data_IF_988097135512
#
_entry.id   IF_988097135512
#
_cell.length_a   1.000
_cell.length_b   1.000
_cell.length_c   1.000
_cell.angle_alpha   90.00
_cell.angle_beta   90.00
_cell.angle_gamma   90.00
#
_symmetry.space_group_name_H-M   'P 1'
#
loop_
_entity.id
_entity.type
_entity.pdbx_description
1 polymer ?
#
# COMPACT_ATOMS: atom_id res chain seq x y z
N UNK A 1 -60.14 -39.13 -31.34
CA UNK A 1 -59.41 -38.24 -29.66
C UNK A 1 -58.37 -37.08 -30.56
N UNK A 2 -59.23 -36.17 -29.14
CA UNK A 2 -58.16 -34.54 -29.82
C UNK A 2 -57.55 -34.58 -28.30
N UNK A 3 -56.14 -34.59 -28.69
CA UNK A 3 -55.01 -34.39 -27.26
C UNK A 3 -55.06 -33.33 -26.78
N UNK A 4 -54.91 -32.70 -25.58
CA UNK A 4 -54.51 -31.39 -24.92
C UNK A 4 -53.24 -31.12 -24.50
N UNK A 5 -52.48 -30.85 -23.88
CA UNK A 5 -51.40 -30.62 -23.57
C UNK A 5 -51.34 -28.94 -22.97
N UNK A 6 -51.44 -28.64 -21.20
CA UNK A 6 -50.93 -27.72 -20.83
C UNK A 6 -49.72 -27.91 -20.13
N UNK A 7 -48.83 -26.65 -19.99
CA UNK A 7 -47.19 -26.81 -18.93
C UNK A 7 -48.12 -26.21 -18.29
N UNK A 8 -47.79 -26.26 -16.96
CA UNK A 8 -47.52 -25.05 -15.82
C UNK A 8 -46.13 -25.19 -15.23
N UNK A 9 -45.55 -23.72 -15.04
CA UNK A 9 -44.11 -23.07 -14.70
C UNK A 9 -44.50 -22.49 -13.41
N UNK A 10 -43.53 -21.75 -12.80
CA UNK A 10 -43.28 -20.95 -11.72
C UNK A 10 -43.90 -22.00 -10.63
N UNK A 11 -43.80 -23.16 -10.33
CA UNK A 11 -44.12 -23.59 -9.13
C UNK A 11 -43.14 -24.33 -8.13
N UNK A 12 -42.77 -23.57 -6.96
CA UNK A 12 -42.03 -23.81 -5.62
C UNK A 12 -41.79 -25.17 -5.51
N UNK A 13 -40.46 -25.73 -5.18
CA UNK A 13 -39.51 -26.98 -5.34
C UNK A 13 -40.08 -27.79 -3.57
N UNK A 14 -40.10 -29.23 -3.77
CA UNK A 14 -41.18 -29.99 -2.95
C UNK A 14 -42.01 -29.42 -2.36
N UNK A 15 -42.99 -28.87 -3.19
CA UNK A 15 -44.36 -28.44 -2.67
C UNK A 15 -45.49 -29.35 -3.47
N UNK A 16 -46.25 -30.10 -2.79
CA UNK A 16 -47.22 -30.42 -3.40
C UNK A 16 -48.47 -29.67 -4.05
N UNK A 17 -48.96 -29.84 -4.81
CA UNK A 17 -50.02 -28.68 -5.68
C UNK A 17 -51.07 -29.88 -6.40
N UNK A 18 -51.98 -29.51 -5.78
CA UNK A 18 -53.85 -30.05 -6.61
C UNK A 18 -54.08 -29.17 -7.44
N UNK A 19 -54.46 -30.39 -8.66
CA UNK A 19 -55.11 -29.73 -9.95
C UNK A 19 -56.25 -30.35 -10.10
N UNK A 20 -57.48 -29.70 -10.38
CA UNK A 20 -58.33 -30.65 -11.56
C UNK A 20 -58.42 -29.61 -12.78
N UNK A 21 -58.76 -30.82 -13.95
CA UNK A 21 -59.28 -30.54 -15.38
C UNK A 21 -60.64 -30.40 -15.65
N UNK A 22 -61.15 -29.18 -16.09
CA UNK A 22 -62.44 -29.12 -16.24
C UNK A 22 -62.22 -28.86 -17.94
N UNK A 23 -63.30 -29.69 -18.46
CA UNK A 23 -63.89 -29.42 -20.15
C UNK A 23 -64.82 -28.94 -19.90
N UNK A 24 -65.51 -28.45 -21.11
CA UNK A 24 -66.67 -28.01 -21.80
C UNK A 24 -67.16 -27.13 -23.03
N UNK A 25 -68.36 -26.97 -23.01
CA UNK A 25 -68.81 -26.64 -24.02
C UNK A 25 -69.37 -25.37 -23.71
N UNK A 26 -70.22 -24.53 -24.75
CA UNK A 26 -70.97 -23.63 -23.95
C UNK A 26 -71.81 -23.74 -23.32
N UNK A 27 -72.60 -25.26 -22.85
CA UNK A 27 -73.69 -25.51 -22.43
C UNK A 27 -73.43 -26.59 -21.18
N UNK A 28 -72.53 -27.30 -21.61
CA UNK A 28 -71.86 -28.06 -20.18
C UNK A 28 -70.39 -28.02 -19.88
N UNK A 29 -70.16 -28.09 -18.95
CA UNK A 29 -68.40 -28.82 -18.22
C UNK A 29 -68.58 -29.96 -17.42
N UNK A 30 -67.43 -30.38 -17.46
CA UNK A 30 -67.06 -31.91 -16.91
C UNK A 30 -65.74 -31.45 -16.35
N UNK A 31 -65.81 -31.93 -14.89
CA UNK A 31 -64.38 -31.88 -14.05
C UNK A 31 -63.30 -33.22 -13.81
N UNK A 32 -62.70 -33.21 -13.52
CA UNK A 32 -61.78 -34.69 -12.82
C UNK A 32 -61.76 -34.30 -11.41
N UNK A 33 -61.90 -35.42 -10.64
CA UNK A 33 -61.38 -35.33 -9.29
C UNK A 33 -60.01 -34.55 -9.08
N UNK A 34 -59.80 -33.94 -7.99
CA UNK A 34 -59.14 -33.89 -7.24
C UNK A 34 -57.36 -34.97 -7.40
N UNK A 35 -56.44 -34.23 -8.09
CA UNK A 35 -55.29 -34.63 -8.87
C UNK A 35 -54.31 -33.75 -7.67
N UNK A 36 -53.14 -34.61 -7.86
CA UNK A 36 -51.84 -34.14 -6.39
C UNK A 36 -51.26 -34.57 -7.14
N UNK A 37 -49.68 -33.73 -7.31
CA UNK A 37 -48.64 -34.15 -7.73
C UNK A 37 -47.32 -33.47 -6.76
N UNK A 38 -46.41 -34.10 -6.75
CA UNK A 38 -45.08 -33.06 -5.63
C UNK A 38 -43.89 -32.75 -6.37
N UNK A 39 -43.70 -31.66 -6.63
CA UNK A 39 -42.65 -30.73 -7.38
C UNK A 39 -41.48 -31.89 -6.87
N UNK A 40 -40.26 -31.76 -7.84
CA UNK A 40 -39.16 -32.23 -7.15
C UNK A 40 -38.08 -31.25 -6.53
N UNK A 41 -37.21 -32.19 -6.09
CA UNK A 41 -36.28 -30.92 -4.94
C UNK A 41 -35.58 -30.27 -5.56
N UNK A 42 -35.72 -28.49 -5.14
CA UNK A 42 -35.13 -27.82 -5.99
C UNK A 42 -33.19 -27.83 -5.78
N UNK A 43 -32.62 -27.98 -7.58
CA UNK A 43 -31.16 -28.65 -6.94
C UNK A 43 -30.35 -27.35 -7.58
N UNK A 44 -31.22 -26.02 -7.11
CA UNK A 44 -30.66 -24.58 -7.32
C UNK A 44 -29.43 -24.71 -6.10
N UNK A 45 -27.99 -25.23 -6.70
CA UNK A 45 -27.18 -24.47 -5.47
C UNK A 45 -26.73 -23.27 -5.79
N UNK A 46 -26.53 -23.04 -4.66
CA UNK A 46 -26.48 -21.32 -4.04
C UNK A 46 -25.05 -21.67 -4.90
N UNK A 47 -25.28 -19.87 -5.39
CA UNK A 47 -24.09 -19.55 -6.38
C UNK A 47 -22.85 -19.02 -5.28
N UNK A 48 -21.75 -18.53 -5.31
CA UNK A 48 -20.39 -18.20 -4.74
C UNK A 48 -21.16 -16.25 -4.57
N UNK A 49 -20.89 -15.75 -3.42
CA UNK A 49 -21.31 -14.17 -2.59
C UNK A 49 -20.14 -13.97 -3.19
N UNK A 50 -19.99 -12.73 -4.06
CA UNK A 50 -18.69 -11.68 -3.87
C UNK A 50 -18.96 -10.32 -3.34
N UNK A 51 -17.56 -10.20 -2.52
CA UNK A 51 -17.78 -8.92 -1.37
C UNK A 51 -16.50 -8.27 -1.76
N UNK A 52 -16.31 -7.39 -0.93
CA UNK A 52 -14.89 -6.87 -0.62
C UNK A 52 -14.70 -6.33 -2.28
N UNK A 53 -15.20 -5.90 -3.10
CA UNK A 53 -14.84 -5.53 -4.56
C UNK A 53 -14.36 -3.93 -4.40
N UNK A 54 -12.88 -4.07 -4.83
CA UNK A 54 -11.85 -3.03 -4.63
C UNK A 54 -10.96 -2.82 -5.96
N UNK A 55 -11.07 -1.85 -6.38
CA UNK A 55 -9.94 -1.32 -7.92
C UNK A 55 -8.77 -1.11 -7.37
N UNK A 56 -7.66 -1.71 -6.87
CA UNK A 56 -6.49 -1.66 -6.80
C UNK A 56 -5.38 -0.81 -7.18
N UNK A 57 -5.78 -0.80 -8.15
CA UNK A 57 -4.60 0.08 -9.22
C UNK A 57 -5.11 0.49 -10.87
N UNK A 58 -5.04 1.74 -10.94
CA UNK A 58 -5.33 2.05 -12.28
C UNK A 58 -4.00 2.56 -13.21
N UNK A 59 -3.92 2.55 -14.42
CA UNK A 59 -2.79 2.73 -15.10
C UNK A 59 -3.07 3.38 -16.58
N UNK A 60 -2.68 4.00 -17.28
CA UNK A 60 -2.88 4.11 -18.72
C UNK A 60 -3.70 3.27 -19.48
N UNK A 61 -3.24 1.92 -19.15
CA UNK A 61 -3.38 0.88 -20.12
C UNK A 61 -3.99 -0.38 -19.18
N UNK A 62 -4.16 -0.40 -18.30
CA UNK A 62 -4.25 -1.71 -16.97
C UNK A 62 -5.11 -1.03 -16.00
N UNK A 63 -6.36 -2.07 -15.02
CA UNK A 63 -6.55 -1.53 -13.75
C UNK A 63 -6.21 -2.93 -13.33
N UNK A 64 -6.34 -3.07 -11.90
CA UNK A 64 -6.50 -4.62 -11.18
C UNK A 64 -7.60 -4.49 -9.81
N UNK A 65 -8.26 -5.49 -9.89
CA UNK A 65 -9.43 -5.66 -9.22
C UNK A 65 -9.53 -6.58 -7.85
N UNK A 66 -10.01 -6.64 -6.73
CA UNK A 66 -9.39 -7.28 -5.70
C UNK A 66 -10.84 -7.56 -5.48
N UNK A 67 -11.28 -9.26 -4.86
CA UNK A 67 -12.53 -9.45 -4.02
C UNK A 67 -12.42 -10.65 -3.17
N UNK A 68 -13.14 -10.63 -2.52
CA UNK A 68 -13.49 -11.91 -1.89
C UNK A 68 -14.52 -12.83 -2.32
N UNK A 69 -14.53 -14.05 -1.99
CA UNK A 69 -16.00 -15.02 -2.26
C UNK A 69 -16.44 -15.73 -1.03
N UNK A 70 -17.24 -16.31 -0.35
CA UNK A 70 -17.63 -17.09 0.59
C UNK A 70 -16.99 -18.92 0.60
N UNK A 71 -16.67 -19.32 -0.45
CA UNK A 71 -16.21 -20.38 -0.73
C UNK A 71 -15.20 -20.09 -1.70
N UNK A 72 -14.14 -21.36 -2.16
CA UNK A 72 -13.44 -21.68 -3.03
C UNK A 72 -13.85 -21.52 -4.41
N UNK A 73 -13.60 -20.36 -5.75
CA UNK A 73 -13.83 -20.05 -6.73
C UNK A 73 -13.04 -19.37 -7.76
N UNK A 74 -13.30 -19.60 -8.72
CA UNK A 74 -11.94 -19.26 -9.91
C UNK A 74 -12.59 -17.44 -10.09
N UNK A 75 -11.97 -16.52 -10.62
CA UNK A 75 -12.19 -15.54 -10.62
C UNK A 75 -12.16 -14.87 -12.03
N UNK A 76 -13.25 -13.88 -12.72
CA UNK A 76 -13.20 -13.68 -14.31
C UNK A 76 -14.12 -12.25 -14.11
N UNK A 77 -12.87 -11.26 -14.61
CA UNK A 77 -13.05 -10.22 -15.09
C UNK A 77 -13.67 -9.96 -16.38
N UNK A 78 -14.63 -8.87 -17.16
CA UNK A 78 -15.17 -8.80 -18.18
C UNK A 78 -15.29 -7.42 -18.31
N UNK A 79 -14.70 -6.87 -19.67
CA UNK A 79 -14.55 -5.33 -19.12
C UNK A 79 -15.09 -4.84 -21.14
N UNK A 80 -15.91 -3.88 -21.05
CA UNK A 80 -15.94 -3.44 -22.39
C UNK A 80 -15.84 -1.88 -22.07
N UNK A 81 -16.07 -1.02 -23.50
CA UNK A 81 -16.79 0.56 -23.47
C UNK A 81 -18.28 0.59 -22.71
N UNK A 82 -18.92 -0.54 -22.89
CA UNK A 82 -20.13 -0.29 -22.57
C UNK A 82 -20.92 -1.70 -21.76
N UNK A 83 -22.03 -1.85 -21.14
CA UNK A 83 -22.16 -3.35 -20.78
C UNK A 83 -21.90 -3.97 -21.58
N UNK A 84 -21.54 -4.20 -23.20
CA UNK A 84 -21.42 -4.41 -23.65
C UNK A 84 -20.04 -5.57 -24.06
N UNK A 85 -19.26 -6.18 -23.08
CA UNK A 85 -18.22 -6.92 -22.44
C UNK A 85 -17.60 -7.31 -23.55
N UNK A 86 -16.44 -6.92 -24.16
CA UNK A 86 -15.52 -7.57 -25.38
C UNK A 86 -14.73 -8.20 -25.07
N UNK A 87 -13.95 -7.89 -23.69
CA UNK A 87 -12.71 -8.28 -23.36
C UNK A 87 -13.01 -9.28 -21.50
N UNK A 88 -11.97 -9.84 -21.80
CA UNK A 88 -12.13 -10.79 -20.08
C UNK A 88 -10.77 -10.97 -19.83
N UNK A 89 -10.44 -10.82 -18.38
CA UNK A 89 -8.97 -11.73 -17.88
C UNK A 89 -9.26 -12.29 -16.56
N UNK A 90 -8.59 -12.97 -16.23
CA UNK A 90 -9.14 -14.02 -15.03
C UNK A 90 -8.65 -15.07 -14.85
N UNK A 91 -8.49 -16.23 -13.80
CA UNK A 91 -7.63 -17.00 -13.13
C UNK A 91 -9.05 -18.25 -13.05
N UNK A 92 -7.91 -19.44 -13.39
CA UNK A 92 -8.56 -20.40 -12.76
C UNK A 92 -8.93 -20.79 -11.50
N UNK A 93 -8.12 -20.94 -10.76
CA UNK A 93 -8.18 -21.33 -9.45
C UNK A 93 -8.76 -21.02 -8.48
N UNK A 94 -9.15 -21.95 -7.86
CA UNK A 94 -10.19 -21.94 -6.45
C UNK A 94 -9.93 -21.62 -5.26
N UNK A 95 -9.79 -19.61 -4.87
CA UNK A 95 -9.34 -19.80 -3.95
C UNK A 95 -10.87 -18.49 -3.15
N UNK A 96 -10.65 -18.24 -2.12
CA UNK A 96 -11.39 -17.18 -1.75
C UNK A 96 -11.26 -16.02 -1.89
N UNK A 97 -10.21 -15.57 -2.09
CA UNK A 97 -9.03 -14.46 -2.55
C UNK A 97 -8.75 -14.09 -3.93
N UNK A 98 -9.06 -13.15 -4.49
CA UNK A 98 -9.24 -12.81 -6.03
C UNK A 98 -8.44 -11.52 -6.42
N UNK A 99 -7.40 -11.45 -7.78
CA UNK A 99 -6.83 -10.45 -7.82
C UNK A 99 -6.67 -11.08 -9.14
N UNK A 100 -7.22 -9.46 -10.08
CA UNK A 100 -7.48 -10.00 -11.25
C UNK A 100 -7.01 -8.38 -11.85
N UNK A 101 -5.27 -8.46 -12.68
CA UNK A 101 -5.18 -7.31 -13.69
C UNK A 101 -5.85 -7.30 -14.80
N UNK A 102 -7.01 -6.72 -15.55
CA UNK A 102 -6.98 -6.54 -16.81
C UNK A 102 -6.21 -5.52 -17.40
N UNK A 103 -5.56 -5.90 -18.77
CA UNK A 103 -4.85 -5.20 -19.48
C UNK A 103 -5.60 -4.73 -21.72
N UNK A 104 -4.56 -4.21 -21.76
CA UNK A 104 -4.99 -3.70 -23.29
C UNK A 104 -5.62 -2.92 -23.40
N UNK A 105 -5.85 -2.00 -22.39
CA UNK A 105 -6.64 -1.16 -22.24
C UNK A 105 -6.28 0.16 -23.26
N UNK A 106 -7.48 1.39 -23.68
CA UNK A 106 -6.55 2.44 -23.92
C UNK A 106 -7.03 3.88 -22.72
N UNK A 107 -5.60 4.63 -23.42
CA UNK A 107 -5.67 5.43 -22.17
C UNK A 107 -6.37 6.77 -22.27
N UNK A 108 -6.77 7.04 -21.10
CA UNK A 108 -7.88 8.25 -21.16
C UNK A 108 -9.33 7.66 -21.02
N UNK A 109 -9.46 6.42 -21.41
CA UNK A 109 -11.08 6.30 -21.60
C UNK A 109 -11.85 5.48 -20.27
N UNK A 110 -12.69 5.93 -20.41
CA UNK A 110 -13.80 5.00 -19.42
C UNK A 110 -14.06 3.53 -20.04
N UNK A 111 -14.35 2.41 -18.95
CA UNK A 111 -14.94 0.89 -19.09
C UNK A 111 -15.39 0.78 -18.51
N UNK A 112 -16.54 -0.02 -18.53
CA UNK A 112 -17.59 -0.95 -17.29
C UNK A 112 -17.00 -2.70 -17.52
N UNK A 113 -17.06 -2.85 -16.50
CA UNK A 113 -16.54 -4.13 -16.01
C UNK A 113 -17.59 -5.05 -15.22
N UNK A 114 -17.51 -6.18 -15.07
CA UNK A 114 -18.78 -7.06 -14.16
C UNK A 114 -17.17 -8.07 -13.84
N UNK A 115 -17.86 -9.06 -12.40
CA UNK A 115 -17.05 -9.27 -11.71
C UNK A 115 -17.84 -10.41 -11.81
N UNK A 116 -17.08 -11.94 -12.22
CA UNK A 116 -17.89 -13.45 -11.75
C UNK A 116 -16.96 -14.47 -10.92
N UNK A 117 -17.41 -15.30 -10.32
CA UNK A 117 -16.97 -16.41 -9.88
C UNK A 117 -17.32 -17.39 -9.88
N UNK A 118 -17.19 -18.94 -10.30
CA UNK A 118 -17.34 -20.14 -10.37
C UNK A 118 -16.76 -21.19 -9.90
N UNK A 119 -17.72 -21.82 -8.72
CA UNK A 119 -17.08 -22.28 -7.80
C UNK A 119 -16.80 -24.43 -8.39
N UNK A 120 -16.44 -25.18 -7.44
CA UNK A 120 -16.93 -26.46 -7.89
C UNK A 120 -17.79 -27.31 -8.44
N UNK A 121 -18.66 -26.80 -7.87
CA UNK A 121 -20.00 -27.11 -8.48
C UNK A 121 -20.74 -26.78 -9.98
N UNK A 122 -19.50 -25.83 -10.52
CA UNK A 122 -19.97 -25.12 -11.37
C UNK A 122 -20.98 -23.94 -11.79
N UNK A 123 -20.96 -23.51 -10.56
CA UNK A 123 -22.46 -22.76 -10.64
C UNK A 123 -21.71 -21.06 -10.02
N UNK A 124 -22.25 -20.38 -10.37
CA UNK A 124 -21.28 -18.78 -10.80
C UNK A 124 -22.04 -18.23 -10.53
N UNK A 125 -21.50 -16.84 -9.14
CA UNK A 125 -21.93 -15.73 -8.45
C UNK A 125 -20.91 -14.25 -9.63
N UNK A 126 -22.04 -13.20 -9.72
CA UNK A 126 -22.30 -12.05 -10.25
C UNK A 126 -22.10 -11.46 -9.08
N UNK A 127 -21.38 -9.97 -9.55
CA UNK A 127 -21.19 -8.87 -9.41
C UNK A 127 -21.86 -7.79 -9.99
N UNK A 128 -21.95 -6.94 -9.55
CA UNK A 128 -22.71 -5.64 -10.38
C UNK A 128 -22.07 -4.96 -11.63
N UNK A 129 -22.21 -4.43 -12.51
CA UNK A 129 -21.95 -3.52 -13.17
C UNK A 129 -20.78 -2.48 -12.76
N UNK A 130 -19.35 -2.49 -12.92
CA UNK A 130 -18.60 -1.07 -12.04
C UNK A 130 -17.93 -0.06 -13.60
N UNK A 131 -17.65 0.58 -13.24
CA UNK A 131 -17.16 1.39 -13.90
C UNK A 131 -15.62 1.82 -13.68
N UNK A 132 -14.87 2.02 -14.16
CA UNK A 132 -13.29 2.32 -14.00
C UNK A 132 -13.10 2.94 -15.38
N UNK A 133 -11.62 3.98 -14.97
CA UNK A 133 -11.36 5.22 -15.86
C UNK A 133 -9.72 5.10 -15.56
N UNK A 134 -9.39 4.75 -16.99
CA UNK A 134 -7.10 4.61 -17.44
C UNK A 134 -7.18 6.25 -17.44
N UNK A 135 -5.56 6.04 -16.97
CA UNK A 135 -4.94 7.30 -16.80
C UNK A 135 -4.84 7.96 -17.92
N UNK A 136 -4.76 9.03 -18.46
CA UNK A 136 -4.32 9.49 -19.60
C UNK A 136 -3.00 9.84 -20.06
N UNK A 137 -2.13 8.70 -19.37
CA UNK A 137 -0.50 8.51 -19.69
C UNK A 137 0.19 7.42 -18.85
N UNK A 138 1.15 7.14 -19.52
CA UNK A 138 2.10 5.78 -19.19
C UNK A 138 2.78 6.22 -17.94
N UNK A 139 3.14 7.23 -17.49
CA UNK A 139 3.98 7.08 -16.04
C UNK A 139 4.10 6.23 -15.16
N UNK A 140 3.17 5.80 -14.94
CA UNK A 140 3.36 4.58 -13.75
C UNK A 140 3.75 3.31 -14.40
N UNK A 141 3.40 3.22 -15.64
CA UNK A 141 3.83 1.75 -16.11
C UNK A 141 5.45 1.96 -16.98
N UNK A 142 5.71 3.27 -16.93
CA UNK A 142 7.25 3.36 -17.34
C UNK A 142 8.17 3.31 -15.93
N UNK A 143 7.39 3.60 -14.86
CA UNK A 143 8.72 4.03 -13.54
C UNK A 143 9.10 2.35 -13.76
N UNK A 144 10.44 2.25 -13.19
CA UNK A 144 11.05 1.05 -12.96
C UNK A 144 10.81 0.60 -11.50
N UNK A 145 10.53 -0.79 -10.77
CA UNK A 145 9.92 -1.59 -10.42
C UNK A 145 11.04 -1.05 -9.07
N UNK A 146 10.70 -0.53 -8.12
CA UNK A 146 11.55 -0.46 -6.95
C UNK A 146 10.80 -1.08 -5.44
N UNK A 147 11.76 -1.51 -4.38
CA UNK A 147 11.21 -1.71 -3.01
C UNK A 147 11.85 -0.87 -2.24
N UNK A 148 11.02 -0.16 -1.29
CA UNK A 148 11.19 0.90 -0.69
C UNK A 148 10.97 1.09 0.51
N UNK A 149 11.59 1.83 1.84
CA UNK A 149 10.75 1.93 3.06
C UNK A 149 10.78 0.77 3.73
N UNK A 150 12.06 -0.14 3.51
CA UNK A 150 12.21 -1.41 4.18
C UNK A 150 12.95 -1.02 5.68
N UNK A 151 11.60 -1.98 6.67
CA UNK A 151 12.06 -2.23 7.88
C UNK A 151 12.83 -3.76 8.84
N UNK A 152 12.91 -3.77 9.75
CA UNK A 152 13.72 -2.64 10.66
C UNK A 152 14.69 -1.92 9.52
N UNK A 153 15.26 -0.69 10.07
CA UNK A 153 16.54 0.29 9.66
C UNK A 153 17.37 0.52 10.83
N UNK A 154 16.98 0.00 12.20
CA UNK A 154 17.77 -0.13 13.20
C UNK A 154 17.65 -1.72 13.89
N UNK A 155 18.99 -1.76 14.93
CA UNK A 155 18.85 -2.96 15.76
C UNK A 155 17.59 -2.52 16.62
N UNK A 156 17.27 -1.59 17.18
CA UNK A 156 16.52 -0.65 18.15
C UNK A 156 15.35 -0.33 17.74
N UNK A 157 14.55 -0.88 16.21
CA UNK A 157 13.04 -1.00 15.51
C UNK A 157 12.32 -1.61 16.59
N UNK A 158 11.23 -0.59 16.77
CA UNK A 158 10.40 -1.93 17.68
C UNK A 158 9.41 -3.03 17.25
N UNK A 159 9.93 -3.08 16.32
CA UNK A 159 9.42 -4.35 15.57
C UNK A 159 10.44 -5.63 15.69
N UNK A 160 11.49 -5.31 16.30
CA UNK A 160 13.04 -6.43 16.22
C UNK A 160 12.61 -6.80 18.37
N UNK A 161 12.36 -8.07 18.08
CA UNK A 161 12.05 -8.77 19.85
C UNK A 161 13.02 -9.71 19.57
N UNK A 162 12.99 -10.89 21.15
CA UNK A 162 13.76 -11.53 21.46
C UNK A 162 14.15 -13.03 20.24
N UNK A 163 12.98 -12.75 19.86
CA UNK A 163 12.31 -14.22 18.78
C UNK A 163 11.88 -14.45 17.46
N UNK A 164 11.22 -12.74 17.33
CA UNK A 164 10.41 -12.27 16.16
C UNK A 164 11.17 -11.26 15.53
N UNK A 165 11.00 -11.05 14.44
CA UNK A 165 10.71 -9.52 13.76
C UNK A 165 9.74 -9.38 12.93
N UNK A 166 9.00 -8.33 12.91
CA UNK A 166 8.14 -7.75 11.73
C UNK A 166 9.26 -7.09 10.74
N UNK A 167 9.26 -7.52 9.13
CA UNK A 167 9.75 -6.75 8.30
C UNK A 167 8.73 -6.43 7.41
N UNK A 168 9.28 -5.12 7.08
CA UNK A 168 8.00 -4.10 6.36
C UNK A 168 8.63 -3.54 5.04
N UNK A 169 8.03 -3.04 3.99
CA UNK A 169 8.33 -2.45 2.75
C UNK A 169 7.14 -1.92 2.42
N UNK A 170 7.53 -1.28 0.86
CA UNK A 170 6.68 -0.96 0.35
C UNK A 170 7.27 -1.09 -1.28
N UNK A 171 6.33 -0.92 -2.22
CA UNK A 171 6.61 -0.60 -3.90
C UNK A 171 5.90 0.18 -4.49
N UNK A 172 6.78 0.31 -5.60
CA UNK A 172 5.65 1.90 -6.02
C UNK A 172 4.81 1.32 -7.01
N UNK A 173 5.04 -0.20 -7.36
CA UNK A 173 4.06 -0.73 -8.14
C UNK A 173 3.35 -1.68 -7.40
N UNK A 174 1.76 -2.00 -7.32
CA UNK A 174 1.28 -3.16 -7.30
C UNK A 174 2.07 -4.66 -7.62
N UNK A 175 1.92 -4.90 -6.29
CA UNK A 175 3.20 -6.56 -6.58
C UNK A 175 3.00 -7.31 -5.58
N UNK A 176 3.23 -8.86 -5.97
CA UNK A 176 3.38 -10.05 -4.86
C UNK A 176 5.07 -9.84 -4.60
N UNK A 177 5.24 -10.34 -3.25
CA UNK A 177 6.51 -10.36 -2.85
C UNK A 177 6.48 -11.36 -2.18
N UNK A 178 8.01 -11.78 -2.14
CA UNK A 178 8.62 -13.37 -1.08
C UNK A 178 10.19 -12.77 -0.55
N UNK A 179 10.49 -13.10 0.33
CA UNK A 179 11.24 -13.23 1.47
C UNK A 179 11.92 -14.24 1.97
N UNK A 180 13.34 -14.39 1.64
CA UNK A 180 13.86 -15.34 1.89
C UNK A 180 15.14 -14.51 3.22
N UNK A 181 14.90 -15.79 4.08
CA UNK A 181 15.81 -15.82 5.02
C UNK A 181 16.89 -16.77 5.85
N UNK A 182 17.60 -16.46 6.84
CA UNK A 182 18.54 -17.25 7.76
C UNK A 182 19.64 -16.74 8.48
N UNK A 183 19.97 -17.69 9.44
CA UNK A 183 21.31 -16.74 10.03
C UNK A 183 22.35 -15.94 8.72
N UNK A 184 23.16 -15.14 9.81
CA UNK A 184 24.06 -14.69 8.65
C UNK A 184 24.70 -15.74 7.61
N UNK A 185 24.82 -15.28 6.40
CA UNK A 185 25.03 -16.14 5.13
C UNK A 185 24.29 -17.63 4.95
N UNK A 186 23.71 -18.11 5.41
CA UNK A 186 22.81 -18.78 5.78
C UNK A 186 21.37 -19.10 5.44
N UNK A 187 20.67 -18.43 3.93
CA UNK A 187 19.80 -17.85 4.02
C UNK A 187 19.28 -19.64 3.67
N UNK A 188 18.06 -20.36 4.20
CA UNK A 188 17.13 -21.74 4.19
C UNK A 188 15.94 -21.50 4.34
N UNK A 189 15.31 -20.34 4.72
CA UNK A 189 13.63 -20.29 4.70
C UNK A 189 13.25 -19.29 3.62
N UNK A 190 12.02 -19.51 3.58
CA UNK A 190 11.07 -18.76 2.91
C UNK A 190 9.75 -18.26 3.09
N UNK A 191 9.41 -17.00 3.10
CA UNK A 191 7.65 -16.73 3.12
C UNK A 191 6.74 -15.21 2.34
N UNK A 192 5.91 -15.42 2.74
CA UNK A 192 5.49 -14.65 1.78
C UNK A 192 4.52 -13.86 2.29
N UNK A 193 4.30 -12.36 1.53
CA UNK A 193 3.39 -11.48 2.28
C UNK A 193 2.14 -11.48 2.27
N UNK A 194 1.19 -11.31 1.51
CA UNK A 194 -0.32 -11.53 0.88
C UNK A 194 -0.75 -12.00 0.19
N UNK A 195 -2.06 -12.62 0.19
CA UNK A 195 -2.83 -13.09 -0.66
C UNK A 195 -3.07 -11.98 -1.57
N UNK A 196 -3.01 -10.84 -1.61
CA UNK A 196 -3.40 -10.50 -3.00
C UNK A 196 -1.97 -9.32 -2.95
N UNK A 197 -1.71 -8.79 -4.44
CA UNK A 197 -0.94 -8.30 -4.78
C UNK A 197 -1.32 -6.65 -4.36
N UNK A 198 -0.30 -6.50 -3.71
CA UNK A 198 -0.26 -4.82 -3.03
C UNK A 198 0.93 -3.79 -3.25
N UNK A 199 0.44 -2.61 -2.64
CA UNK A 199 1.70 -1.30 -2.47
C UNK A 199 2.49 -1.96 -1.44
N UNK A 200 1.75 -2.32 -0.04
CA UNK A 200 2.67 -2.53 1.29
C UNK A 200 2.48 -3.80 1.53
N UNK A 201 3.98 -4.00 2.23
CA UNK A 201 4.29 -5.78 2.90
C UNK A 201 4.71 -5.32 4.01
N UNK A 202 4.61 -6.76 4.46
CA UNK A 202 4.72 -6.90 5.85
C UNK A 202 4.62 -8.84 6.40
N UNK A 203 5.95 -8.86 6.58
CA UNK A 203 6.30 -10.25 7.06
C UNK A 203 6.51 -10.12 8.65
N UNK A 204 6.01 -11.13 9.45
CA UNK A 204 6.64 -11.60 10.75
C UNK A 204 7.29 -12.32 10.52
N UNK A 205 8.49 -12.91 10.70
CA UNK A 205 9.19 -13.41 11.38
C UNK A 205 9.19 -14.10 12.38
N UNK A 206 9.20 -15.46 12.85
CA UNK A 206 8.86 -16.06 14.25
C UNK A 206 10.29 -17.08 14.27
N UNK A 207 10.18 -17.86 15.31
CA UNK A 207 11.25 -18.55 16.14
C UNK A 207 12.36 -18.77 15.69
N UNK A 208 12.96 -17.31 15.66
CA UNK A 208 14.31 -16.55 15.75
C UNK A 208 15.08 -17.00 17.11
N UNK A 209 16.51 -16.87 16.59
CA UNK A 209 16.91 -17.09 17.83
C UNK A 209 17.95 -15.66 18.68
N UNK A 210 17.53 -15.96 19.91
CA UNK A 210 17.81 -14.39 20.51
C UNK A 210 19.39 -13.77 20.26
N UNK A 211 19.84 -12.42 20.18
CA UNK A 211 21.14 -11.56 19.78
C UNK A 211 21.47 -12.58 18.98
N UNK A 212 20.91 -13.01 17.76
CA UNK A 212 21.54 -13.40 16.40
C UNK A 212 21.60 -12.52 15.53
N UNK A 213 22.40 -12.80 14.18
CA UNK A 213 22.46 -11.78 13.29
C UNK A 213 21.50 -12.39 11.73
N UNK A 214 20.59 -12.21 10.99
CA UNK A 214 19.75 -13.04 9.90
C UNK A 214 20.09 -11.81 8.80
N UNK A 215 20.24 -12.87 7.40
CA UNK A 215 20.49 -11.75 6.50
C UNK A 215 18.63 -12.60 5.88
N UNK A 216 18.02 -11.69 5.40
CA UNK A 216 17.15 -11.59 4.03
C UNK A 216 17.37 -11.21 2.87
N UNK A 217 16.66 -11.81 2.14
CA UNK A 217 16.40 -10.82 0.27
C UNK A 217 15.27 -10.98 0.29
N UNK A 218 14.69 -9.79 -0.49
CA UNK A 218 13.53 -9.64 -0.80
C UNK A 218 13.09 -9.44 -2.13
N UNK A 219 12.10 -10.33 -2.57
CA UNK A 219 11.75 -10.44 -4.19
C UNK A 219 10.69 -9.48 -4.39
N UNK A 220 10.06 -9.10 -5.47
CA UNK A 220 9.07 -8.48 -5.79
C UNK A 220 8.85 -8.43 -7.42
N UNK A 221 7.18 -8.97 -7.60
CA UNK A 221 7.35 -9.08 -9.34
C UNK A 221 5.56 -8.06 -9.29
N UNK A 222 5.66 -6.93 -10.30
CA UNK A 222 4.38 -6.37 -10.55
C UNK A 222 3.67 -6.95 -11.66
N UNK A 223 2.71 -5.77 -11.63
CA UNK A 223 1.10 -6.44 -12.71
C UNK A 223 1.94 -6.48 -14.03
N UNK A 224 3.01 -5.96 -14.11
CA UNK A 224 3.82 -5.56 -15.52
C UNK A 224 4.56 -6.99 -15.75
N UNK A 225 4.83 -7.99 -14.71
CA UNK A 225 5.96 -9.01 -14.53
C UNK A 225 6.98 -8.89 -14.59
N UNK A 226 6.81 -7.47 -13.93
CA UNK A 226 8.75 -6.94 -13.88
C UNK A 226 9.74 -7.22 -12.45
N UNK A 227 10.33 -7.86 -12.40
CA UNK A 227 11.16 -8.63 -11.13
C UNK A 227 12.47 -7.59 -10.65
N UNK A 228 12.15 -7.59 -9.11
CA UNK A 228 13.56 -7.07 -8.64
C UNK A 228 13.50 -8.29 -7.05
N UNK A 229 15.23 -7.64 -7.08
CA UNK A 229 15.49 -8.50 -5.57
C UNK A 229 16.82 -7.86 -4.83
N UNK A 230 16.05 -7.49 -3.81
CA UNK A 230 16.64 -6.48 -3.20
C UNK A 230 17.68 -7.61 -2.05
N UNK A 231 19.54 -7.38 -2.11
CA UNK A 231 20.39 -8.63 -1.57
C UNK A 231 20.84 -7.65 -0.36
N UNK A 232 21.67 -8.51 0.44
CA UNK A 232 22.05 -7.86 1.32
C UNK A 232 22.02 -7.45 2.63
N UNK A 233 20.51 -7.12 2.89
CA UNK A 233 19.39 -7.10 4.09
C UNK A 233 20.31 -7.90 5.40
N UNK A 234 20.44 -7.11 6.30
CA UNK A 234 20.49 -7.77 7.69
C UNK A 234 19.53 -7.40 8.34
N UNK A 235 19.06 -7.96 10.17
CA UNK A 235 19.01 -7.40 11.32
C UNK A 235 19.51 -8.71 11.91
N UNK A 236 19.31 -7.73 13.70
CA UNK A 236 19.70 -8.60 14.80
C UNK A 236 18.78 -8.99 15.51
N UNK A 237 18.36 -9.92 15.77
CA UNK A 237 17.16 -9.75 17.36
C UNK A 237 17.74 -9.64 18.80
N UNK A 238 16.76 -9.27 19.52
CA UNK A 238 17.01 -8.52 20.70
C UNK A 238 17.44 -9.67 21.59
N UNK A 239 18.88 -9.64 22.49
CA UNK A 239 19.57 -10.31 22.82
C UNK A 239 18.69 -11.02 24.04
N UNK A 240 18.57 -11.76 24.74
CA UNK A 240 17.89 -12.51 25.71
C UNK A 240 18.29 -11.50 26.96
N UNK A 241 17.34 -11.19 28.40
CA UNK A 241 17.99 -10.54 29.48
C UNK A 241 18.61 -11.55 30.33
N UNK A 242 19.98 -10.80 30.27
CA UNK A 242 20.99 -11.47 31.27
C UNK A 242 20.36 -11.52 32.88
N UNK A 243 19.86 -13.18 33.16
CA UNK A 243 19.35 -13.30 34.63
C UNK A 243 20.82 -12.69 35.52
N UNK A 244 20.74 -11.84 35.42
CA UNK A 244 21.15 -11.60 36.98
C UNK A 244 20.96 -12.07 38.34
N UNK A 245 21.53 -13.35 38.71
CA UNK A 245 21.91 -13.91 39.83
C UNK A 245 21.94 -13.19 40.77
N UNK A 246 21.47 -12.39 41.74
CA UNK A 246 21.84 -11.70 43.01
C UNK A 246 22.92 -12.32 43.79
N UNK A 247 24.38 -11.43 43.48
CA UNK A 247 25.44 -11.24 44.56
C UNK A 247 25.20 -11.41 45.50
N UNK A 248 25.14 -12.12 46.29
CA UNK A 248 24.67 -11.78 48.29
C UNK A 248 25.96 -10.74 48.52
N UNK A 249 25.62 -9.65 48.77
CA UNK A 249 26.78 -8.60 49.49
C UNK A 249 26.65 -8.38 50.64
N UNK A 250 28.22 -9.10 51.33
CA UNK A 250 28.26 -9.10 52.93
C UNK A 250 28.58 -7.23 52.73
N UNK A 251 27.45 -6.46 53.69
CA UNK A 251 28.30 -5.45 53.90
C UNK A 251 29.37 -4.67 55.08
N UNK A 252 30.37 -4.48 54.10
CA UNK A 252 31.08 -3.14 55.30
C UNK A 252 32.12 -2.75 53.96
N UNK A 253 31.89 -1.36 53.64
CA UNK A 253 32.34 0.05 53.48
C UNK A 253 31.40 0.73 52.53
N UNK A 254 31.67 1.99 53.55
CA UNK A 254 30.76 3.16 52.79
C UNK A 254 31.98 3.76 51.33
N UNK A 255 30.98 3.85 50.43
CA UNK A 255 31.41 4.73 49.73
C UNK A 255 30.45 6.02 48.95
N UNK A 256 31.40 7.10 48.86
CA UNK A 256 30.88 8.22 48.88
C UNK A 256 30.04 8.39 47.41
N UNK A 257 28.84 9.05 48.13
CA UNK A 257 27.87 9.49 46.68
C UNK A 257 28.20 10.85 45.84
N UNK A 258 28.66 10.59 44.72
CA UNK A 258 28.38 11.70 43.59
C UNK A 258 27.12 11.65 43.08
N UNK A 259 26.43 12.41 42.97
CA UNK A 259 24.82 12.84 42.56
C UNK A 259 25.41 12.72 41.13
N UNK A 260 24.38 12.09 40.92
CA UNK A 260 23.98 12.23 39.18
C UNK A 260 22.30 12.27 39.01
N UNK A 261 22.23 13.56 38.95
CA UNK A 261 20.76 14.21 38.23
C UNK A 261 20.66 13.39 36.98
N UNK A 262 19.78 12.48 36.75
CA UNK A 262 19.52 12.10 35.57
C UNK A 262 17.90 13.44 35.42
N UNK A 263 17.92 14.13 34.30
CA UNK A 263 16.74 14.58 34.53
C UNK A 263 15.52 13.69 33.74
N UNK A 264 14.48 13.66 34.56
CA UNK A 264 12.79 12.82 34.21
C UNK A 264 12.47 14.00 33.24
N UNK A 265 12.66 13.35 31.91
CA UNK A 265 11.86 14.47 31.08
C UNK A 265 10.43 12.99 30.90
N UNK A 266 9.28 14.11 31.60
CA UNK A 266 8.00 13.33 31.06
C UNK A 266 7.89 14.13 29.71
N UNK A 267 7.74 13.17 28.78
CA UNK A 267 6.79 13.54 27.53
C UNK A 267 5.70 13.12 28.05
N UNK A 268 5.01 14.63 28.20
CA UNK A 268 3.40 14.64 28.11
C UNK A 268 2.64 14.04 27.04
N UNK A 269 1.58 12.82 27.00
CA UNK A 269 0.70 12.20 25.76
C UNK A 269 0.89 12.25 24.84
N UNK A 270 0.88 11.27 23.94
CA UNK A 270 0.30 10.98 22.37
C UNK A 270 -1.29 11.49 22.75
N UNK A 271 -1.66 11.96 22.02
CA UNK A 271 -3.45 11.77 21.85
C UNK A 271 -3.11 11.69 20.05
N UNK A 272 -3.29 10.05 20.54
CA UNK A 272 -4.34 9.25 19.12
C UNK A 272 -5.50 10.46 18.60
N UNK A 273 -4.90 11.45 18.23
CA UNK A 273 -6.14 11.83 16.70
C UNK A 273 -5.94 11.59 15.77
N UNK A 274 -6.49 10.84 15.12
CA UNK A 274 -6.50 10.62 13.24
C UNK A 274 -6.57 12.15 12.76
N UNK A 275 -5.88 12.88 11.94
CA UNK A 275 -6.48 13.66 11.24
C UNK A 275 -7.60 13.88 10.23
N UNK A 276 -8.74 13.89 11.14
CA UNK A 276 -9.56 14.01 10.48
C UNK A 276 -10.11 15.55 10.67
N UNK A 277 -10.09 16.70 10.58
CA UNK A 277 -11.34 17.44 9.89
C UNK A 277 -11.26 17.37 8.43
N UNK A 278 -12.27 17.62 7.60
CA UNK A 278 -11.94 18.05 6.28
C UNK A 278 -11.32 18.17 5.57
N UNK A 279 -10.06 17.96 5.16
CA UNK A 279 -8.77 18.77 4.59
C UNK A 279 -9.58 19.76 3.44
N UNK A 280 -9.00 20.97 3.35
CA UNK A 280 -9.65 21.38 1.74
C UNK A 280 -8.82 21.03 0.65
N UNK A 281 -9.48 20.32 -0.20
CA UNK A 281 -8.42 19.11 -1.16
C UNK A 281 -9.10 20.40 -2.74
N UNK A 282 -7.97 21.09 -3.45
CA UNK A 282 -7.85 21.45 -4.31
C UNK A 282 -7.13 21.42 -6.03
N UNK A 283 -7.66 21.35 -6.65
CA UNK A 283 -7.10 21.10 -8.21
C UNK A 283 -7.15 22.52 -9.09
N UNK A 284 -5.69 22.26 -9.39
CA UNK A 284 -5.41 23.50 -10.60
C UNK A 284 -6.67 23.47 -11.94
N UNK A 285 -7.44 24.11 -12.28
CA UNK A 285 -8.31 24.27 -13.22
C UNK A 285 -7.31 23.29 -14.32
N UNK A 286 -8.32 22.46 -15.28
CA UNK A 286 -7.54 22.20 -16.37
C UNK A 286 -6.06 21.53 -16.29
N UNK A 287 -5.69 21.07 -15.17
CA UNK A 287 -4.62 20.19 -14.86
C UNK A 287 -5.00 19.16 -14.09
N UNK A 288 -4.28 18.04 -13.58
CA UNK A 288 -4.23 17.00 -12.46
C UNK A 288 -3.63 17.21 -11.27
N UNK A 289 -3.03 18.41 -11.53
CA UNK A 289 -2.12 19.20 -10.34
C UNK A 289 -3.35 19.06 -8.82
N UNK A 290 -3.20 18.05 -7.60
CA UNK A 290 -3.90 17.98 -6.65
C UNK A 290 -3.11 18.68 -5.58
N UNK A 291 -3.32 19.16 -4.54
CA UNK A 291 -3.33 19.78 -3.49
C UNK A 291 -4.20 19.84 -2.07
N UNK A 292 -3.50 19.56 -0.88
CA UNK A 292 -4.62 19.75 0.29
C UNK A 292 -3.50 20.89 0.80
N UNK A 293 -4.92 21.82 1.42
CA UNK A 293 -3.82 23.15 2.35
C UNK A 293 -4.40 22.41 3.96
N UNK A 294 -2.95 22.07 4.15
CA UNK A 294 -3.43 22.11 5.83
C UNK A 294 -2.25 22.92 6.49
N UNK A 295 -2.81 23.53 7.36
CA UNK A 295 -2.13 24.71 8.40
C UNK A 295 -1.74 25.67 7.28
N UNK A 296 -2.63 26.14 6.53
CA UNK A 296 -2.18 27.17 5.43
C UNK A 296 -1.18 26.99 4.75
N UNK A 297 -0.68 25.49 4.31
CA UNK A 297 0.83 24.84 4.01
C UNK A 297 0.04 24.24 2.70
N UNK A 298 0.15 24.51 1.31
CA UNK A 298 -0.20 23.78 0.49
C UNK A 298 0.96 22.18 0.34
N UNK A 299 0.43 20.73 0.30
CA UNK A 299 0.91 20.14 0.37
C UNK A 299 0.56 19.23 -0.83
N UNK A 300 1.65 19.34 -2.13
CA UNK A 300 1.15 18.29 -3.30
C UNK A 300 0.30 16.44 -2.86
N UNK A 301 -0.36 16.55 -3.57
CA UNK A 301 -1.20 14.76 -3.55
C UNK A 301 -0.36 14.00 -4.59
N UNK A 302 0.29 13.39 -5.11
CA UNK A 302 0.70 12.08 -6.00
C UNK A 302 0.19 11.13 -6.12
N UNK A 303 -0.56 10.43 -7.12
CA UNK A 303 -0.67 9.56 -7.80
C UNK A 303 -2.35 9.03 -7.21
N UNK A 304 -2.67 7.87 -7.84
CA UNK A 304 -4.64 7.72 -7.63
C UNK A 304 -4.91 7.81 -6.72
N UNK A 305 -4.12 6.51 -5.53
CA UNK A 305 -4.14 5.84 -4.39
C UNK A 305 -4.66 6.88 -3.21
N UNK A 306 -3.61 8.25 -3.23
CA UNK A 306 -3.75 9.29 -2.45
C UNK A 306 -5.71 9.77 -2.97
N UNK A 307 -5.60 10.12 -4.14
CA UNK A 307 -6.61 10.70 -4.91
C UNK A 307 -7.86 9.71 -4.69
N UNK A 308 -7.98 8.17 -4.15
CA UNK A 308 -9.17 7.40 -3.48
C UNK A 308 -9.30 7.15 -2.27
N UNK A 309 -8.24 8.26 -1.65
CA UNK A 309 -8.52 7.59 -0.11
C UNK A 309 -8.45 8.97 0.80
N UNK A 310 -8.26 10.01 0.00
CA UNK A 310 -9.36 11.35 0.91
C UNK A 310 -10.92 11.51 0.27
N UNK A 311 -11.83 10.24 -0.19
CA UNK A 311 -12.85 10.15 -0.44
C UNK A 311 -13.46 11.53 -1.19
N UNK A 312 -12.61 11.67 -2.77
CA UNK A 312 -12.55 12.34 -3.20
C UNK A 312 -14.08 12.16 -4.12
N UNK A 313 -14.77 11.25 -4.01
CA UNK A 313 -15.98 11.07 -4.16
C UNK A 313 -17.16 12.00 -3.97
N UNK A 314 -17.03 12.47 -3.19
CA UNK A 314 -18.05 13.15 -2.54
C UNK A 314 -17.91 14.82 -2.88
N UNK A 315 -17.60 15.42 -3.84
CA UNK A 315 -17.26 16.42 -4.09
C UNK A 315 -16.68 18.05 -3.26
N UNK A 316 -15.78 17.09 -2.54
CA UNK A 316 -15.15 17.79 -1.75
C UNK A 316 -13.51 18.77 -2.30
N UNK A 317 -13.23 18.44 -3.32
CA UNK A 317 -12.73 18.90 -4.28
C UNK A 317 -12.90 20.33 -5.12
N UNK A 318 -12.24 21.75 -5.33
CA UNK A 318 -12.25 22.27 -5.60
C UNK A 318 -11.63 23.03 -6.42
N UNK A 319 -12.18 22.73 -7.71
CA UNK A 319 -11.44 23.77 -8.61
C UNK A 319 -11.00 25.41 -8.98
N UNK A 320 -9.57 25.09 -8.52
CA UNK A 320 -8.93 26.59 -8.16
C UNK A 320 -8.32 27.05 -9.50
N UNK A 321 -7.89 28.33 -9.80
CA UNK A 321 -6.48 28.62 -10.09
C UNK A 321 -4.98 28.42 -9.63
N UNK A 322 -4.22 28.06 -10.11
CA UNK A 322 -2.54 28.36 -9.79
C UNK A 322 -2.19 29.04 -8.71
N UNK A 323 -3.10 30.49 -9.55
CA UNK A 323 -2.61 31.93 -8.32
C UNK A 323 -3.57 31.69 -6.90
N UNK A 324 -4.59 31.34 -6.77
CA UNK A 324 -5.12 30.83 -5.55
C UNK A 324 -4.20 30.54 -4.98
N UNK A 325 -3.72 29.24 -5.37
CA UNK A 325 -2.70 28.04 -4.23
C UNK A 325 -1.16 28.96 -4.05
N UNK A 326 -0.99 29.85 -5.21
CA UNK A 326 0.25 30.71 -4.22
C UNK A 326 -0.11 31.12 -3.41
N UNK A 327 -0.61 31.37 -2.41
CA UNK A 327 -1.23 32.01 -1.37
C UNK A 327 -0.60 31.36 -0.44
N UNK A 328 -0.78 29.97 -0.44
CA UNK A 328 -0.30 28.80 0.70
C UNK A 328 1.25 28.91 0.13
N UNK A 329 2.04 28.74 0.96
CA UNK A 329 3.32 28.20 0.94
C UNK A 329 3.68 26.93 0.71
N UNK A 330 4.48 25.91 0.05
CA UNK A 330 4.52 24.76 0.01
C UNK A 330 4.91 24.31 1.44
N UNK A 331 4.27 22.88 1.58
CA UNK A 331 4.89 22.58 3.02
C UNK A 331 6.24 22.02 3.27
N UNK A 332 7.34 22.11 3.64
CA UNK A 332 8.39 22.08 3.96
C UNK A 332 8.75 20.66 4.88
N UNK A 333 8.05 20.72 6.22
CA UNK A 333 8.14 19.57 7.26
C UNK A 333 6.98 18.87 7.33
N UNK A 334 6.86 17.63 7.35
CA UNK A 334 5.91 16.75 7.49
C UNK A 334 6.31 15.28 7.78
N UNK A 335 5.65 14.64 8.41
CA UNK A 335 5.90 13.33 9.57
C UNK A 335 4.50 12.58 9.33
N UNK A 336 5.07 11.44 9.04
CA UNK A 336 3.63 10.28 8.45
C UNK A 336 3.02 9.92 10.28
N UNK A 337 1.94 10.13 10.20
CA UNK A 337 1.13 9.68 11.47
C UNK A 337 1.72 8.75 12.24
N UNK A 338 2.16 6.94 11.55
CA UNK A 338 2.21 6.10 12.26
C UNK A 338 4.05 6.30 12.54
N UNK A 339 4.59 7.18 12.42
CA UNK A 339 5.88 7.29 12.43
C UNK A 339 6.49 8.60 13.33
N UNK A 340 7.55 8.38 14.11
CA UNK A 340 7.88 9.78 14.96
C UNK A 340 8.92 10.55 14.23
N UNK A 341 9.73 10.36 12.94
CA UNK A 341 10.78 10.62 12.10
C UNK A 341 9.98 12.15 11.04
N UNK A 342 10.44 13.32 11.46
CA UNK A 342 10.06 14.22 10.91
C UNK A 342 11.03 14.22 9.13
N UNK A 343 10.35 14.68 8.36
CA UNK A 343 11.37 14.81 6.94
C UNK A 343 11.13 16.22 6.49
N UNK A 344 12.29 16.43 6.16
CA UNK A 344 12.09 18.15 5.12
C UNK A 344 12.37 17.72 3.78
N UNK A 345 11.16 18.55 3.22
CA UNK A 345 10.94 18.49 1.57
C UNK A 345 11.42 19.63 0.98
N UNK A 346 12.43 19.05 -0.43
CA UNK A 346 13.00 19.93 -0.98
C UNK A 346 12.47 19.77 -1.91
N UNK A 347 11.64 21.51 -2.63
CA UNK A 347 10.82 21.75 -3.87
C UNK A 347 12.28 21.61 -4.88
N UNK A 348 11.72 20.93 -6.12
CA UNK A 348 12.77 20.81 -7.23
C UNK A 348 11.72 21.64 -8.26
N UNK A 349 12.14 21.76 -9.39
CA UNK A 349 11.10 22.17 -10.86
C UNK A 349 10.21 21.34 -11.25
N UNK A 350 10.67 19.95 -10.86
CA UNK A 350 9.79 18.70 -11.29
C UNK A 350 9.48 17.98 -10.57
N UNK A 351 9.95 17.87 -9.44
CA UNK A 351 9.14 16.90 -8.33
C UNK A 351 9.63 17.82 -6.77
N UNK A 352 9.41 17.17 -5.72
CA UNK A 352 9.81 17.04 -4.49
C UNK A 352 11.48 15.99 -4.26
N UNK A 353 12.03 16.44 -3.03
CA UNK A 353 12.94 15.05 -2.63
C UNK A 353 12.54 15.46 -0.77
N UNK A 354 12.85 13.99 -0.37
CA UNK A 354 11.89 14.12 1.13
C UNK A 354 13.76 13.73 1.69
N UNK A 355 14.14 14.21 3.10
CA UNK A 355 15.31 13.95 3.74
C UNK A 355 14.60 13.89 4.77
N UNK A 356 15.24 12.74 5.63
CA UNK A 356 14.84 12.53 7.10
C UNK A 356 15.94 13.29 8.09
N UNK A 357 15.18 13.65 9.28
CA UNK A 357 16.06 14.39 10.16
C UNK A 357 15.76 13.48 11.25
N UNK A 358 16.52 12.85 11.57
CA UNK A 358 17.06 11.72 12.70
C UNK A 358 16.94 11.79 14.03
N UNK A 359 17.15 13.02 14.43
CA UNK A 359 16.91 13.76 15.60
C UNK A 359 16.51 14.95 15.98
N UNK A 360 16.22 15.41 17.37
CA UNK A 360 16.29 16.98 17.59
C UNK A 360 17.08 17.80 17.27
N UNK A 361 18.28 17.75 17.62
CA UNK A 361 19.65 18.11 17.39
C UNK A 361 19.70 18.41 16.09
N UNK A 362 19.29 17.79 14.83
CA UNK A 362 19.23 17.52 13.10
C UNK A 362 17.89 18.58 13.28
N UNK A 363 17.33 18.40 13.62
CA UNK A 363 15.61 19.09 13.05
C UNK A 363 16.12 20.83 13.19
N UNK A 364 16.78 21.08 14.84
CA UNK A 364 17.26 22.17 15.34
C UNK A 364 18.19 22.84 14.31
N UNK A 365 19.13 21.93 13.77
CA UNK A 365 20.17 22.74 12.79
C UNK A 365 19.73 23.40 11.47
N UNK A 366 18.66 23.20 11.66
CA UNK A 366 17.98 24.25 10.60
C UNK A 366 16.80 25.41 11.06
N UNK A 367 18.00 26.58 10.46
CA UNK A 367 17.44 27.65 11.59
C UNK A 367 15.87 28.07 11.47
N UNK A 368 15.35 27.70 9.99
CA UNK A 368 13.78 28.10 9.60
C UNK A 368 13.19 26.74 10.75
N UNK A 369 13.37 25.46 10.53
CA UNK A 369 12.25 24.93 11.06
C UNK A 369 11.77 25.43 12.67
N UNK A 370 10.12 24.90 12.26
CA UNK A 370 9.53 25.03 13.46
C UNK A 370 8.87 23.72 13.70
N UNK A 371 8.66 22.84 15.62
CA UNK A 371 7.62 22.08 15.37
C UNK A 371 6.03 22.30 14.94
N UNK A 372 5.59 23.13 15.20
CA UNK A 372 4.44 23.89 14.82
C UNK A 372 3.97 23.91 13.66
N UNK A 373 5.43 23.69 12.29
CA UNK A 373 5.32 23.71 11.60
C UNK A 373 4.90 22.26 10.61
N UNK A 374 5.52 20.91 11.56
CA UNK A 374 5.54 20.01 11.22
C UNK A 374 3.95 19.32 10.73
N UNK A 375 3.84 18.82 9.70
CA UNK A 375 2.43 18.63 8.87
C UNK A 375 2.79 17.20 9.41
N UNK A 376 1.40 16.10 9.69
CA UNK A 376 1.12 15.27 9.90
C UNK A 376 0.28 14.53 8.44
N UNK A 377 1.19 13.96 8.06
CA UNK A 377 0.94 13.15 6.68
C UNK A 377 0.19 11.63 6.94
N UNK A 378 -0.42 11.11 5.65
CA UNK A 378 0.05 9.84 5.83
C UNK A 378 1.25 9.23 5.64
N UNK A 379 0.61 8.04 6.01
CA UNK A 379 2.44 7.22 5.77
C UNK A 379 2.63 6.82 4.28
N UNK A 380 1.79 6.99 3.49
CA UNK A 380 1.53 6.34 2.13
C UNK A 380 1.74 7.94 1.09
N UNK A 381 1.25 9.12 1.56
CA UNK A 381 1.42 10.62 0.54
C UNK A 381 3.29 10.42 1.05
N UNK A 382 3.85 10.42 2.25
CA UNK A 382 4.90 10.69 2.55
C UNK A 382 5.91 9.46 1.76
N UNK A 383 5.57 8.29 1.32
CA UNK A 383 6.20 7.19 0.76
C UNK A 383 6.44 7.55 -0.66
N UNK A 384 5.54 8.42 -1.46
CA UNK A 384 5.67 9.07 -2.79
C UNK A 384 6.97 10.37 -3.02
N UNK A 385 7.42 10.69 -2.33
CA UNK A 385 8.33 11.59 -2.34
C UNK A 385 9.46 10.63 -2.06
N UNK A 386 10.49 11.44 -3.48
CA UNK A 386 11.77 10.65 -3.66
C UNK A 386 12.88 11.05 -2.85
N UNK A 387 13.61 9.88 -2.09
CA UNK A 387 14.28 10.66 -0.93
C UNK A 387 16.01 11.45 -1.71
N UNK A 388 16.34 12.14 -1.05
CA UNK A 388 17.36 12.98 -1.24
C UNK A 388 18.65 12.05 -0.84
N UNK A 389 19.06 11.61 -2.00
CA UNK A 389 20.53 10.85 -1.92
C UNK A 389 21.98 11.58 -2.04
N UNK A 390 21.85 12.78 -2.60
CA UNK A 390 23.27 13.80 -3.16
C UNK A 390 22.52 14.99 -2.12
N UNK A 391 23.99 15.11 -1.11
CA UNK A 391 23.97 15.91 -0.19
C UNK A 391 25.43 16.95 -0.03
N UNK A 392 25.25 18.15 -0.20
CA UNK A 392 26.39 18.69 0.60
C UNK A 392 26.51 19.91 1.74
N UNK A 393 26.55 20.51 2.32
CA UNK A 393 26.90 21.73 3.41
C UNK A 393 27.21 22.97 2.66
N UNK A 394 26.27 23.63 3.10
CA UNK A 394 26.77 25.28 2.43
C UNK A 394 27.74 25.94 2.20
N UNK A 395 28.05 26.21 1.13
CA UNK A 395 29.78 26.44 0.64
C UNK A 395 30.70 25.62 0.59
N UNK A 396 30.34 24.18 0.47
CA UNK A 396 31.32 23.32 0.23
C UNK A 396 31.04 22.94 -1.49
N UNK A 397 31.99 23.00 -2.31
CA UNK A 397 32.22 22.13 -3.07
C UNK A 397 31.87 20.20 -3.70
N UNK A 398 32.05 19.81 -2.53
CA UNK A 398 32.16 18.40 -2.38
C UNK A 398 30.93 17.88 -2.21
N UNK A 399 30.61 17.24 -2.89
CA UNK A 399 29.05 16.74 -3.10
C UNK A 399 29.46 15.17 -2.65
N UNK A 400 28.54 14.90 -1.38
CA UNK A 400 28.33 13.26 -1.05
C UNK A 400 26.92 12.85 -1.62
N UNK A 401 27.60 11.32 -1.68
CA UNK A 401 26.30 10.16 -1.64
C UNK A 401 25.93 9.64 -0.55
N UNK A 402 24.54 9.21 -0.36
CA UNK A 402 24.40 8.66 1.02
C UNK A 402 23.67 7.28 0.36
N UNK A 403 24.40 6.58 1.01
CA UNK A 403 24.38 4.97 0.69
C UNK A 403 24.10 4.18 1.88
N UNK A 404 23.57 3.54 1.92
CA UNK A 404 23.02 2.33 3.46
C UNK A 404 23.41 3.18 4.91
N UNK A 405 23.09 4.78 4.84
CA UNK A 405 23.60 5.39 6.12
C UNK A 405 24.95 5.99 6.41
N UNK A 406 25.48 5.91 5.17
CA UNK A 406 26.66 6.22 4.96
C UNK A 406 26.85 7.61 4.16
N UNK A 407 28.02 8.07 4.15
CA UNK A 407 28.08 9.37 2.78
C UNK A 407 29.49 9.15 2.47
N UNK A 408 29.73 8.90 0.90
CA UNK A 408 30.63 8.49 0.57
C UNK A 408 30.91 9.98 -0.56
N UNK A 409 32.27 10.73 -0.71
CA UNK A 409 32.50 11.76 -1.19
C UNK A 409 32.84 11.43 -2.76
N UNK A 410 32.42 12.16 -3.62
CA UNK A 410 32.26 12.28 -5.01
C UNK A 410 33.34 12.93 -5.11
N UNK A 411 34.58 12.13 -5.43
CA UNK A 411 35.57 12.50 -6.10
C UNK A 411 35.71 13.71 -6.92
N UNK A 412 34.98 13.66 -7.98
CA UNK A 412 35.08 14.98 -9.31
C UNK A 412 33.63 15.01 -9.87
N UNK A 413 33.53 16.06 -10.21
CA UNK A 413 32.55 16.45 -11.18
C UNK A 413 32.22 15.14 -12.50
N UNK A 414 33.88 14.99 -12.81
CA UNK A 414 33.74 13.98 -14.10
C UNK A 414 32.97 12.67 -14.03
N UNK A 415 33.09 12.24 -12.35
CA UNK A 415 32.74 10.94 -11.54
C UNK A 415 31.26 11.40 -11.49
N UNK A 416 30.42 12.37 -10.88
CA UNK A 416 29.38 12.83 -10.80
C UNK A 416 28.48 12.54 -11.82
N UNK A 417 29.22 13.11 -13.69
CA UNK A 417 28.36 13.42 -14.42
C UNK A 417 28.44 11.42 -15.02
N UNK A 418 29.11 10.87 -14.54
CA UNK A 418 29.36 9.51 -15.24
C UNK A 418 28.49 8.52 -14.31
N UNK A 419 28.25 9.10 -13.52
CA UNK A 419 26.95 8.49 -12.33
C UNK A 419 25.52 8.59 -13.11
N UNK A 420 25.51 9.35 -13.38
CA UNK A 420 24.37 9.84 -14.35
C UNK A 420 23.49 10.91 -13.07
N UNK A 421 24.25 11.37 -12.36
CA UNK A 421 23.89 12.15 -11.06
C UNK A 421 23.65 13.37 -11.72
N UNK A 422 21.85 14.30 -11.50
CA UNK A 422 21.92 15.37 -11.86
C UNK A 422 22.11 16.35 -10.15
N UNK A 423 22.92 17.44 -10.76
CA UNK A 423 22.66 18.57 -10.28
C UNK A 423 21.51 19.08 -8.87
N UNK A 424 20.70 19.22 -10.13
CA UNK A 424 19.45 19.47 -9.59
C UNK A 424 18.95 18.83 -8.48
N UNK A 425 19.09 17.83 -8.29
CA UNK A 425 18.90 16.34 -6.71
C UNK A 425 19.74 16.60 -5.69
N UNK A 426 20.89 17.75 -5.90
CA UNK A 426 21.49 17.96 -4.77
C UNK A 426 21.28 18.55 -3.75
N UNK A 427 21.12 18.06 -2.31
CA UNK A 427 20.25 19.12 -1.64
C UNK A 427 21.35 19.50 -0.40
N UNK A 428 20.98 21.30 0.02
CA UNK A 428 21.81 21.63 0.97
C UNK A 428 21.49 21.09 2.19
N UNK A 429 22.61 20.50 2.99
CA UNK A 429 22.53 20.04 4.62
C UNK A 429 23.44 20.50 5.78
N UNK A 430 22.33 21.03 6.96
CA UNK A 430 23.79 21.28 7.83
C UNK A 430 24.79 20.37 8.09
N UNK A 431 25.94 20.97 8.63
CA UNK A 431 27.10 20.21 9.07
C UNK A 431 26.53 19.43 9.80
N UNK A 432 25.89 19.71 11.00
CA UNK A 432 24.98 18.78 11.87
C UNK A 432 24.42 17.58 11.53
N UNK A 433 23.71 17.82 10.30
CA UNK A 433 22.85 16.90 10.05
C UNK A 433 24.26 16.10 9.37
N UNK A 434 25.03 16.51 8.32
CA UNK A 434 26.24 15.60 7.28
C UNK A 434 27.00 14.71 8.87
N UNK A 435 27.02 14.97 9.36
CA UNK A 435 27.73 14.56 10.37
C UNK A 435 27.47 13.40 11.45
N UNK A 436 25.91 13.03 11.49
CA UNK A 436 25.08 11.99 11.16
C UNK A 436 25.76 10.78 10.76
N UNK A 437 26.16 10.96 9.67
CA UNK A 437 26.34 9.44 8.39
C UNK A 437 28.16 9.43 8.74
N UNK A 438 28.38 8.23 9.32
CA UNK A 438 29.27 7.59 8.96
C UNK A 438 30.30 8.13 7.80
N UNK A 439 31.52 7.95 7.53
CA UNK A 439 32.36 7.91 6.20
C UNK A 439 32.34 6.90 5.77
N UNK A 440 31.70 6.33 4.54
CA UNK A 440 32.62 5.51 3.77
C UNK A 440 33.70 5.67 2.68
N UNK A 441 33.71 4.81 1.89
CA UNK A 441 34.65 5.01 1.03
C UNK A 441 34.42 5.81 -0.36
N UNK A 442 35.44 6.62 -0.38
CA UNK A 442 34.79 7.97 -1.86
C UNK A 442 34.73 6.66 -3.02
N UNK A 443 33.60 7.35 -3.92
CA UNK A 443 33.52 7.26 -5.12
C UNK A 443 34.12 7.74 -6.20
N UNK A 444 35.02 7.00 -7.02
CA UNK A 444 35.83 7.13 -7.85
C UNK A 444 35.65 7.01 -9.50
#
# INVERSE_FOLDING_TARGET
MTDHTLSISNLDSEVTYHYRITSGTPEETVSTFDRAFKTGKSTTKAVPIISKVNVASVTGTTFTVQWETDRDANGTVRVGKTQNYTGSAGHGDRKRTHDVTVGGLTIGNTYHFQISSTDKDNVTGYYSDLTVTTLPGLEAERMALQILDIRPSTINDPGIETDRVIISWNTNKLASTSLRYGPLNHINASAESNAYRTFTHQITLTNLTPGTIYSLEISARDVFGATITVTGLTFQTRSSPVVLTPVSRNPKTPVVATKASSPIVRVLGFTTSAPDPLIPLYRIRGTHDMFAVIQGQKYPLYGTSSLQRYDFKSGNVKDVSAEFLDQYPYVRLIRATDSPTVYYLYQRDTHFLKLALPSVAVFESYPLNRWNDVIDVRPFDLSLFETAVLVKTPGSHTIHYLSLGEKHAISSPEVFDRLGFSYENVVEISDAHLATFPLGDDIK
#
